data_IF_773789651321
#
_entry.id   IF_773789651321
#
_cell.length_a   1.000
_cell.length_b   1.000
_cell.length_c   1.000
_cell.angle_alpha   90.00
_cell.angle_beta   90.00
_cell.angle_gamma   90.00
#
_symmetry.space_group_name_H-M   'P 1'
#
loop_
_entity.id
_entity.type
_entity.pdbx_description
1 polymer ?
#
# COMPACT_ATOMS: atom_id res chain seq x y z
N UNK A 1 24.14 4.33 -41.49
CA UNK A 1 24.43 4.21 -39.98
C UNK A 1 23.10 4.42 -39.61
N UNK A 2 22.36 4.07 -39.04
CA UNK A 2 20.92 4.37 -38.51
C UNK A 2 20.94 4.58 -37.25
N UNK A 3 20.77 5.98 -37.18
CA UNK A 3 20.60 6.94 -35.67
C UNK A 3 19.43 6.05 -34.83
N UNK A 4 20.09 5.72 -33.99
CA UNK A 4 19.03 4.58 -33.11
C UNK A 4 18.55 6.27 -32.37
N UNK A 5 17.56 6.71 -32.57
CA UNK A 5 17.00 7.85 -31.92
C UNK A 5 15.86 6.92 -31.04
N UNK A 6 15.64 7.59 -30.04
CA UNK A 6 14.45 6.77 -29.28
C UNK A 6 13.46 7.01 -29.80
N UNK A 7 12.27 6.27 -29.95
CA UNK A 7 10.87 6.60 -30.43
C UNK A 7 9.93 7.86 -29.56
N UNK A 8 9.28 8.77 -30.30
CA UNK A 8 8.87 9.79 -29.90
C UNK A 8 8.01 9.24 -29.13
N UNK A 9 7.56 8.15 -29.67
CA UNK A 9 5.92 7.75 -28.96
C UNK A 9 6.48 6.90 -27.71
N UNK A 10 7.54 6.37 -27.58
CA UNK A 10 7.49 5.12 -26.36
C UNK A 10 7.84 6.31 -24.83
N UNK A 11 6.46 6.07 -24.07
CA UNK A 11 6.51 6.78 -22.69
C UNK A 11 6.74 5.75 -21.64
N UNK A 12 7.69 5.82 -20.70
CA UNK A 12 7.55 5.22 -19.62
C UNK A 12 7.01 5.86 -18.75
N UNK A 13 6.27 4.79 -17.68
CA UNK A 13 5.30 5.41 -16.52
C UNK A 13 5.86 4.90 -14.92
N UNK A 14 5.96 5.33 -14.53
CA UNK A 14 6.11 5.62 -13.08
C UNK A 14 5.35 5.80 -12.08
N UNK A 15 4.38 4.14 -11.70
CA UNK A 15 3.41 4.46 -11.03
C UNK A 15 3.62 3.12 -9.71
N UNK A 16 2.70 3.45 -8.75
CA UNK A 16 1.88 3.15 -7.44
C UNK A 16 1.32 1.32 -7.78
N UNK A 17 0.51 1.07 -6.68
CA UNK A 17 -0.27 0.07 -6.64
C UNK A 17 -1.55 0.21 -7.27
N UNK A 18 -2.12 1.36 -7.54
CA UNK A 18 -2.87 1.39 -8.13
C UNK A 18 -3.11 0.87 -9.43
N UNK A 19 -4.04 -0.03 -9.96
CA UNK A 19 -3.94 -1.01 -11.34
C UNK A 19 -5.28 0.00 -11.97
N UNK A 20 -5.98 0.24 -11.19
CA UNK A 20 -7.08 0.89 -12.05
C UNK A 20 -6.54 2.43 -12.75
N UNK A 21 -5.38 3.11 -11.87
CA UNK A 21 -5.33 4.45 -12.35
C UNK A 21 -4.63 4.26 -13.48
N UNK A 22 -3.66 3.07 -13.17
CA UNK A 22 -2.67 2.85 -14.37
C UNK A 22 -3.17 2.11 -15.59
N UNK A 23 -4.27 1.30 -15.71
CA UNK A 23 -5.20 0.76 -16.76
C UNK A 23 -5.46 2.14 -17.30
N UNK A 24 -5.88 3.23 -16.64
CA UNK A 24 -7.12 3.82 -17.35
C UNK A 24 -5.60 5.01 -18.35
N UNK A 25 -4.65 5.29 -17.53
CA UNK A 25 -3.57 6.05 -18.22
C UNK A 25 -3.11 4.71 -19.29
N UNK A 26 -2.44 3.85 -19.34
CA UNK A 26 -2.69 3.43 -20.48
C UNK A 26 -3.03 3.27 -21.31
N UNK A 27 -4.22 3.14 -21.02
CA UNK A 27 -5.55 3.12 -22.15
C UNK A 27 -5.33 4.53 -23.12
N UNK A 28 -5.51 5.56 -22.20
CA UNK A 28 -5.33 7.08 -22.53
C UNK A 28 -4.29 7.57 -23.64
N UNK A 29 -2.77 6.61 -22.94
CA UNK A 29 -1.72 6.96 -23.85
C UNK A 29 -1.94 6.38 -25.23
N UNK A 30 -2.12 5.00 -25.20
CA UNK A 30 -2.29 4.39 -26.60
C UNK A 30 -3.15 5.05 -27.01
N UNK A 31 -4.74 5.57 -26.84
CA UNK A 31 -5.58 6.07 -28.09
C UNK A 31 -4.92 7.41 -28.37
N UNK A 32 -4.03 8.40 -27.43
CA UNK A 32 -3.27 9.16 -28.48
C UNK A 32 -2.35 9.01 -29.52
N UNK A 33 -1.96 7.55 -29.35
CA UNK A 33 -0.80 7.30 -30.30
C UNK A 33 0.59 6.54 -29.69
N UNK A 34 0.59 6.92 -28.56
CA UNK A 34 1.77 6.94 -27.18
C UNK A 34 2.29 5.06 -27.37
N UNK A 35 2.71 4.91 -27.08
CA UNK A 35 3.83 3.59 -26.71
C UNK A 35 4.22 3.66 -24.80
N UNK A 36 3.10 3.33 -24.16
CA UNK A 36 3.51 3.34 -22.63
C UNK A 36 4.34 1.63 -22.35
N UNK A 37 5.93 1.96 -21.85
CA UNK A 37 6.49 0.56 -21.92
C UNK A 37 6.09 0.41 -20.49
N UNK A 38 5.96 -1.07 -20.51
CA UNK A 38 5.46 -1.97 -19.48
C UNK A 38 6.73 -2.53 -18.79
N UNK A 39 6.78 -2.72 -17.58
CA UNK A 39 7.16 -3.07 -16.68
C UNK A 39 8.70 -4.53 -17.33
N UNK A 40 7.57 -5.53 -18.14
CA UNK A 40 8.09 -6.38 -18.56
C UNK A 40 9.34 -6.17 -19.81
N UNK A 41 8.39 -4.92 -20.53
CA UNK A 41 9.73 -4.68 -21.76
C UNK A 41 10.95 -4.17 -21.02
N UNK A 42 10.63 -3.34 -20.08
CA UNK A 42 12.09 -2.58 -19.34
C UNK A 42 12.81 -3.73 -18.65
N UNK A 43 12.65 -4.67 -18.05
CA UNK A 43 13.26 -5.67 -17.82
C UNK A 43 13.95 -6.56 -19.08
N UNK A 44 13.62 -7.06 -20.04
CA UNK A 44 14.06 -7.38 -21.05
C UNK A 44 15.05 -6.66 -22.14
N UNK A 45 14.62 -4.87 -21.61
CA UNK A 45 15.72 -4.09 -22.22
C UNK A 45 17.16 -4.07 -21.63
N UNK A 46 17.16 -4.54 -20.52
CA UNK A 46 18.19 -4.71 -19.74
C UNK A 46 19.40 -5.60 -20.06
N UNK A 47 18.80 -7.11 -21.19
CA UNK A 47 19.71 -8.32 -21.48
C UNK A 47 20.08 -9.12 -20.42
N UNK A 48 19.94 -9.17 -19.28
CA UNK A 48 20.10 -9.67 -18.24
C UNK A 48 18.74 -10.44 -17.45
N UNK A 49 19.08 -11.29 -17.15
CA UNK A 49 18.00 -12.45 -16.97
C UNK A 49 17.47 -12.49 -15.19
N UNK A 50 18.49 -11.75 -14.21
CA UNK A 50 18.46 -10.79 -12.73
C UNK A 50 18.71 -9.69 -12.65
N UNK A 51 18.84 -8.61 -13.73
CA UNK A 51 19.14 -7.07 -13.21
C UNK A 51 18.42 -6.64 -12.24
N UNK A 52 19.67 -5.84 -11.71
CA UNK A 52 19.01 -4.71 -10.61
C UNK A 52 18.13 -3.66 -10.92
N UNK A 53 17.04 -3.34 -10.19
CA UNK A 53 15.79 -2.51 -10.59
C UNK A 53 16.72 -1.15 -10.80
N UNK A 54 17.74 -0.43 -10.12
CA UNK A 54 18.35 0.34 -11.15
C UNK A 54 18.45 0.09 -12.49
N UNK A 55 19.38 -0.79 -12.79
CA UNK A 55 19.47 -0.97 -14.53
C UNK A 55 18.21 -1.24 -15.31
N UNK A 56 16.85 -1.87 -14.80
CA UNK A 56 15.83 -1.39 -15.30
C UNK A 56 15.17 -0.31 -15.32
N UNK A 57 15.12 0.39 -14.49
CA UNK A 57 14.92 2.21 -14.72
C UNK A 57 15.85 2.53 -15.48
N UNK A 58 17.24 2.29 -15.64
CA UNK A 58 17.95 3.17 -16.52
C UNK A 58 17.90 2.95 -18.02
N UNK A 59 17.52 1.30 -18.34
CA UNK A 59 17.01 1.04 -19.39
C UNK A 59 15.90 1.76 -19.92
N UNK A 60 15.18 1.42 -19.46
CA UNK A 60 13.27 2.28 -19.55
C UNK A 60 13.90 3.89 -19.65
N UNK A 61 14.74 4.71 -18.96
CA UNK A 61 14.72 6.19 -18.88
C UNK A 61 15.21 6.22 -20.34
N UNK A 62 16.37 5.38 -20.75
CA UNK A 62 17.18 5.99 -21.79
C UNK A 62 16.16 5.07 -23.27
N UNK A 63 15.41 4.56 -23.30
CA UNK A 63 14.17 4.11 -24.38
C UNK A 63 13.13 5.21 -24.87
N UNK A 64 12.68 5.91 -23.54
CA UNK A 64 11.25 6.62 -23.29
C UNK A 64 11.65 8.00 -23.70
N UNK A 65 11.07 8.64 -24.96
CA UNK A 65 10.75 9.59 -24.98
C UNK A 65 10.59 10.72 -23.80
N UNK A 66 9.67 10.41 -23.12
CA UNK A 66 8.91 11.02 -22.12
C UNK A 66 9.06 9.96 -20.96
N UNK A 67 9.22 10.67 -19.95
CA UNK A 67 8.82 9.68 -18.39
C UNK A 67 7.33 10.66 -17.40
N UNK A 68 6.48 9.55 -17.33
CA UNK A 68 5.55 10.07 -16.61
C UNK A 68 5.45 9.48 -15.01
N UNK A 69 5.40 10.32 -14.62
CA UNK A 69 5.41 9.68 -12.91
C UNK A 69 3.70 10.37 -12.07
N UNK A 70 3.23 9.22 -12.26
CA UNK A 70 1.42 8.82 -11.80
C UNK A 70 1.21 8.43 -10.40
N UNK A 71 1.08 9.59 -9.86
CA UNK A 71 0.91 9.86 -8.13
C UNK A 71 -0.47 9.64 -7.92
N UNK A 72 -1.06 8.26 -6.95
CA UNK A 72 -2.02 8.41 -6.44
C UNK A 72 -2.26 8.30 -5.47
N UNK A 73 -3.22 8.39 -4.50
CA UNK A 73 -3.02 7.81 -3.33
C UNK A 73 -2.84 6.82 -2.84
N UNK A 74 -2.01 6.23 -2.76
CA UNK A 74 -1.55 4.71 -2.15
C UNK A 74 -1.15 4.24 -0.70
N UNK A 75 -0.32 5.25 -0.08
CA UNK A 75 -0.09 5.08 1.13
C UNK A 75 -0.65 6.08 1.78
N UNK A 76 -0.64 5.89 3.45
CA UNK A 76 -1.18 6.94 4.23
C UNK A 76 -0.01 7.45 5.39
N UNK A 77 0.56 8.58 5.51
CA UNK A 77 1.24 8.80 5.99
C UNK A 77 1.09 10.11 7.48
N UNK A 78 1.71 10.07 8.20
CA UNK A 78 1.72 11.21 9.23
C UNK A 78 3.09 11.36 10.11
N UNK A 79 3.73 12.41 10.35
CA UNK A 79 4.22 12.46 11.45
C UNK A 79 4.67 12.04 12.77
N UNK A 80 6.22 11.39 12.76
CA UNK A 80 5.31 10.73 14.20
C UNK A 80 5.71 11.70 15.40
N UNK A 81 4.74 11.59 16.20
CA UNK A 81 4.28 12.04 17.33
C UNK A 81 5.44 12.85 18.12
N UNK A 82 6.27 12.01 18.41
CA UNK A 82 7.72 12.85 18.91
C UNK A 82 8.26 14.07 18.20
N UNK A 83 8.11 14.29 16.86
CA UNK A 83 8.08 15.19 15.80
C UNK A 83 7.67 16.46 15.33
N UNK A 84 6.49 16.36 16.41
CA UNK A 84 5.37 17.20 15.64
C UNK A 84 5.12 18.19 16.73
N UNK A 85 4.51 19.38 16.78
CA UNK A 85 4.32 20.57 17.87
C UNK A 85 2.44 20.90 17.99
N UNK A 86 2.18 21.34 18.74
CA UNK A 86 0.91 21.86 18.71
C UNK A 86 -0.11 22.01 17.46
N UNK A 87 -1.01 22.13 17.19
CA UNK A 87 -1.49 22.24 15.58
C UNK A 87 -0.42 22.08 14.05
N UNK A 88 0.56 21.13 14.11
CA UNK A 88 0.78 20.89 13.45
C UNK A 88 0.30 19.70 12.38
N UNK A 89 -0.37 20.67 10.64
CA UNK A 89 -1.13 19.78 10.06
C UNK A 89 -0.46 18.39 9.26
N UNK A 90 0.80 17.81 9.63
CA UNK A 90 1.71 16.90 9.62
C UNK A 90 1.15 15.57 10.30
N UNK A 91 0.76 15.98 11.87
CA UNK A 91 -0.02 14.83 12.53
C UNK A 91 -1.18 14.10 12.47
N UNK A 92 -1.94 14.60 11.29
CA UNK A 92 -2.90 14.52 10.67
C UNK A 92 -2.49 13.33 9.21
N UNK A 93 -3.25 12.15 9.76
CA UNK A 93 -2.97 11.37 8.04
C UNK A 93 -3.30 11.88 7.29
N UNK A 94 -2.36 11.95 6.26
CA UNK A 94 -2.41 12.39 4.58
C UNK A 94 -1.66 11.29 3.88
N UNK A 95 -2.87 10.95 2.50
CA UNK A 95 -2.55 10.58 1.12
C UNK A 95 -1.30 10.78 0.92
N UNK A 96 -0.30 9.93 -0.02
CA UNK A 96 0.94 9.83 -0.44
C UNK A 96 0.79 8.81 -1.72
N UNK A 97 1.88 8.83 -2.71
CA UNK A 97 2.22 7.89 -3.42
C UNK A 97 2.85 7.49 -2.91
N UNK A 98 2.94 6.28 -3.01
CA UNK A 98 4.33 5.07 -2.19
C UNK A 98 5.79 5.64 -2.50
N UNK A 99 6.82 5.53 -1.36
CA UNK A 99 7.99 5.95 -1.22
C UNK A 99 8.83 5.55 -2.59
N UNK A 100 8.64 4.14 -3.35
CA UNK A 100 9.23 3.98 -4.39
C UNK A 100 8.63 4.82 -5.40
N UNK A 101 7.28 5.25 -5.77
CA UNK A 101 7.04 5.97 -7.00
C UNK A 101 8.09 7.35 -6.72
N UNK A 102 8.78 8.11 -5.39
CA UNK A 102 8.83 9.34 -5.27
C UNK A 102 10.49 8.96 -5.38
N UNK A 103 10.94 7.85 -5.15
CA UNK A 103 12.20 7.66 -5.06
C UNK A 103 12.80 7.72 -6.54
N UNK A 104 12.03 6.73 -7.52
CA UNK A 104 12.00 6.69 -8.85
C UNK A 104 11.67 8.32 -9.91
N UNK A 105 10.73 9.03 -9.30
CA UNK A 105 10.62 10.24 -9.35
C UNK A 105 12.10 11.40 -9.47
N UNK A 106 12.64 11.32 -8.22
CA UNK A 106 13.33 11.58 -8.45
C UNK A 106 14.25 11.49 -8.97
N UNK A 107 14.75 10.18 -9.78
CA UNK A 107 15.78 9.77 -10.59
C UNK A 107 16.03 10.22 -11.91
N UNK A 108 14.18 10.03 -12.19
CA UNK A 108 13.65 10.40 -13.38
C UNK A 108 14.31 11.87 -13.58
N UNK A 109 13.68 12.78 -12.99
CA UNK A 109 13.85 13.73 -12.78
C UNK A 109 15.55 14.60 -12.56
N UNK A 110 16.42 14.23 -12.21
CA UNK A 110 17.60 14.05 -11.79
C UNK A 110 18.31 13.86 -13.24
N UNK A 111 17.88 12.55 -14.01
CA UNK A 111 18.27 12.15 -15.69
C UNK A 111 17.01 13.74 -16.29
N UNK A 112 16.21 13.48 -16.58
CA UNK A 112 15.24 13.84 -17.62
C UNK A 112 14.35 14.79 -17.07
N UNK A 113 15.48 15.91 -16.35
CA UNK A 113 14.32 17.11 -16.23
C UNK A 113 13.03 17.84 -16.86
N UNK A 114 13.76 18.00 -18.42
CA UNK A 114 12.65 18.44 -19.17
C UNK A 114 11.34 17.46 -19.88
N UNK A 115 12.12 16.36 -19.74
CA UNK A 115 10.66 15.09 -20.24
C UNK A 115 10.19 14.10 -19.08
N UNK A 116 10.59 14.85 -17.73
CA UNK A 116 9.52 14.26 -16.73
C UNK A 116 8.42 15.00 -16.71
N UNK A 117 7.42 14.57 -16.23
CA UNK A 117 6.10 15.00 -16.24
C UNK A 117 5.46 14.28 -15.03
N UNK A 118 4.75 14.90 -13.66
CA UNK A 118 4.19 14.67 -12.65
C UNK A 118 2.82 14.94 -12.92
N UNK A 119 2.21 13.57 -12.82
CA UNK A 119 0.74 13.47 -12.89
C UNK A 119 0.08 12.97 -11.71
N UNK A 120 -0.87 13.75 -11.01
CA UNK A 120 -1.50 13.17 -9.88
C UNK A 120 -2.72 12.67 -10.22
N UNK A 121 -3.58 12.15 -9.69
CA UNK A 121 -4.80 11.34 -10.05
C UNK A 121 -5.19 11.28 -8.49
N UNK A 122 -5.94 11.91 -8.05
CA UNK A 122 -6.67 11.70 -6.70
C UNK A 122 -5.64 12.79 -5.42
N UNK A 123 -6.22 13.21 -4.24
CA UNK A 123 -5.67 13.81 -3.45
C UNK A 123 -4.20 13.56 -3.08
N UNK A 124 -3.09 13.71 -3.59
CA UNK A 124 -1.79 13.67 -2.49
C UNK A 124 -1.22 14.77 -2.03
N UNK A 125 -0.84 14.14 -0.92
CA UNK A 125 0.24 15.42 0.05
C UNK A 125 1.19 15.91 -1.27
N UNK A 126 1.13 16.72 -1.68
CA UNK A 126 2.29 17.24 -2.35
C UNK A 126 3.70 17.55 -1.75
N UNK A 127 4.67 17.47 -1.63
CA UNK A 127 6.14 17.35 -1.08
C UNK A 127 6.71 18.66 -1.93
N UNK A 128 7.35 19.28 -0.53
CA UNK A 128 7.39 20.97 -1.11
C UNK A 128 8.75 21.05 -1.73
N UNK A 129 9.70 20.17 -1.83
CA UNK A 129 10.80 20.36 -2.88
C UNK A 129 10.43 19.77 -4.53
N UNK A 130 9.15 19.66 -4.85
CA UNK A 130 8.83 19.80 -5.92
C UNK A 130 7.54 20.75 -6.33
N UNK A 131 7.46 21.46 -5.08
CA UNK A 131 6.17 22.97 -5.10
C UNK A 131 6.32 23.38 -6.46
N UNK A 132 7.56 23.54 -6.86
CA UNK A 132 7.95 24.52 -8.16
C UNK A 132 7.85 24.04 -9.49
N UNK A 133 7.31 22.68 -9.33
CA UNK A 133 6.66 22.64 -10.70
C UNK A 133 5.09 21.93 -11.05
N UNK A 134 5.16 22.15 -12.02
CA UNK A 134 3.70 22.24 -12.34
C UNK A 134 3.45 20.45 -12.65
N UNK A 135 2.25 20.57 -12.19
CA UNK A 135 1.54 18.80 -12.27
C UNK A 135 0.45 19.12 -13.14
N UNK A 136 0.33 18.18 -13.65
CA UNK A 136 -1.21 17.86 -14.40
C UNK A 136 -1.90 17.23 -13.18
N UNK A 137 -3.03 17.67 -13.24
CA UNK A 137 -4.33 17.25 -11.96
C UNK A 137 -5.37 16.64 -13.24
N UNK A 138 -5.62 15.33 -12.95
CA UNK A 138 -6.16 14.33 -13.86
C UNK A 138 -7.73 14.61 -12.98
N UNK A 139 -8.84 14.96 -13.92
CA UNK A 139 -9.99 14.60 -13.28
C UNK A 139 -10.63 13.91 -14.03
N UNK A 140 -10.51 13.06 -14.78
CA UNK A 140 -11.40 12.78 -16.15
C UNK A 140 -11.93 13.64 -17.18
N UNK A 141 -12.10 14.80 -16.71
CA UNK A 141 -12.22 16.07 -18.45
C UNK A 141 -11.30 15.75 -19.34
N UNK A 142 -12.17 15.98 -20.34
CA UNK A 142 -11.44 16.65 -21.40
C UNK A 142 -10.43 17.66 -21.57
N UNK A 143 -10.57 18.66 -20.45
CA UNK A 143 -9.74 19.50 -21.16
C UNK A 143 -8.00 19.03 -20.09
N UNK A 144 -8.18 18.04 -19.42
CA UNK A 144 -6.66 17.54 -18.12
C UNK A 144 -6.43 16.70 -19.18
N UNK A 145 -6.98 15.71 -20.34
CA UNK A 145 -6.08 14.82 -20.84
C UNK A 145 -5.70 16.04 -21.85
N UNK A 146 -6.52 16.94 -22.39
CA UNK A 146 -5.74 17.49 -23.55
C UNK A 146 -4.16 18.48 -22.46
N UNK A 147 -4.64 18.68 -21.59
CA UNK A 147 -3.29 19.16 -20.96
C UNK A 147 -2.06 18.65 -21.60
N UNK A 148 -2.60 17.45 -20.47
CA UNK A 148 -1.62 15.92 -20.29
C UNK A 148 -0.62 15.67 -21.83
N UNK A 149 -1.55 15.80 -22.84
CA UNK A 149 -1.19 15.57 -24.55
C UNK A 149 -0.23 16.86 -24.92
N UNK A 150 -0.69 17.86 -24.63
CA UNK A 150 0.39 18.99 -25.23
C UNK A 150 1.64 19.32 -24.24
N UNK A 151 1.50 18.72 -22.87
CA UNK A 151 2.53 18.77 -22.16
C UNK A 151 3.65 17.30 -22.76
N UNK A 152 3.09 16.47 -22.97
CA UNK A 152 4.20 15.22 -23.90
C UNK A 152 4.40 15.55 -25.34
N UNK A 153 2.92 16.42 -26.04
CA UNK A 153 4.05 17.10 -27.51
C UNK A 153 5.37 18.14 -26.85
N UNK A 154 5.39 18.87 -25.87
CA UNK A 154 6.72 19.62 -24.93
C UNK A 154 7.63 19.01 -24.81
N UNK A 155 7.39 17.55 -24.26
CA UNK A 155 8.37 16.91 -23.69
C UNK A 155 9.16 16.42 -25.08
N UNK A 156 8.26 16.07 -26.57
CA UNK A 156 8.76 16.22 -27.75
C UNK A 156 8.22 14.40 -28.22
N UNK A 157 6.99 14.06 -27.56
CA UNK A 157 6.14 13.00 -28.17
C UNK A 157 5.87 13.11 -29.35
N UNK A 158 5.67 12.50 -30.17
CA UNK A 158 4.47 12.07 -31.38
C UNK A 158 2.99 11.99 -31.25
N UNK A 159 2.35 12.90 -30.06
CA UNK A 159 1.24 12.14 -30.19
C UNK A 159 0.03 12.62 -30.68
N UNK A 160 -0.76 12.23 -31.17
CA UNK A 160 -1.92 12.16 -32.06
C UNK A 160 -3.43 12.26 -31.48
N UNK A 161 -4.01 13.51 -31.69
CA UNK A 161 -5.26 13.86 -31.55
C UNK A 161 -6.25 14.07 -32.38
N UNK A 162 -6.37 13.25 -33.30
CA UNK A 162 -7.48 13.34 -34.32
C UNK A 162 -8.59 12.22 -34.00
N UNK A 163 -9.52 12.83 -34.08
CA UNK A 163 -10.74 12.36 -33.46
C UNK A 163 -11.19 12.73 -32.00
N UNK A 164 -11.95 11.84 -31.79
CA UNK A 164 -12.70 12.05 -30.55
C UNK A 164 -12.47 10.89 -28.78
N UNK A 165 -11.95 9.62 -29.42
CA UNK A 165 -11.30 8.41 -28.92
C UNK A 165 -11.09 9.00 -27.76
N UNK A 166 -9.91 9.25 -27.93
CA UNK A 166 -9.02 9.93 -26.44
C UNK A 166 -9.83 10.52 -25.54
N UNK A 167 -11.49 11.13 -25.83
CA UNK A 167 -12.03 12.18 -25.18
C UNK A 167 -11.80 11.10 -23.63
N UNK A 168 -12.55 9.91 -24.25
CA UNK A 168 -12.94 8.80 -23.24
C UNK A 168 -12.31 7.80 -22.80
N UNK A 169 -11.35 7.47 -23.71
CA UNK A 169 -10.48 6.08 -23.63
C UNK A 169 -9.59 6.45 -22.26
N UNK A 170 -9.85 5.27 -21.60
CA UNK A 170 -9.47 4.83 -19.96
C UNK A 170 -10.05 5.82 -19.05
N UNK A 171 -10.46 5.38 -18.06
CA UNK A 171 -10.91 5.61 -16.91
C UNK A 171 -10.01 6.41 -16.15
N UNK A 172 -10.08 7.76 -16.14
CA UNK A 172 -9.09 9.00 -15.12
C UNK A 172 -9.64 9.59 -14.07
N UNK A 173 -10.84 8.61 -13.54
CA UNK A 173 -11.86 9.35 -12.25
C UNK A 173 -10.86 9.39 -10.98
N UNK A 174 -10.59 10.50 -10.00
CA UNK A 174 -9.83 9.81 -9.28
C UNK A 174 -10.26 9.44 -8.22
N UNK A 175 -8.98 8.67 -7.61
CA UNK A 175 -10.17 7.43 -6.56
C UNK A 175 -10.54 8.82 -5.78
N UNK A 176 -11.56 8.17 -4.90
CA UNK A 176 -12.43 8.44 -3.92
C UNK A 176 -11.78 8.82 -2.76
N UNK A 177 -11.60 9.56 -1.94
CA UNK A 177 -10.97 9.42 -0.57
C UNK A 177 -11.01 7.98 0.33
N UNK A 178 -9.72 7.19 0.31
CA UNK A 178 -9.91 5.90 1.36
C UNK A 178 -11.79 6.14 2.25
N UNK A 179 -12.65 5.12 1.86
CA UNK A 179 -13.05 5.14 3.11
C UNK A 179 -12.50 5.25 4.38
N UNK A 180 -12.85 5.38 5.54
CA UNK A 180 -12.39 5.22 6.87
C UNK A 180 -12.35 3.76 6.70
N UNK A 181 -11.24 3.39 6.02
CA UNK A 181 -11.23 1.67 5.95
C UNK A 181 -10.28 1.08 6.13
N UNK A 182 -10.21 -0.05 6.40
CA UNK A 182 -9.74 -1.20 6.53
C UNK A 182 -8.73 -1.30 5.52
N UNK A 183 -7.57 -1.62 5.32
CA UNK A 183 -6.47 -1.47 4.14
C UNK A 183 -7.41 -2.59 3.11
N UNK A 184 -7.17 -2.40 1.57
CA UNK A 184 -7.90 -2.77 0.53
C UNK A 184 -6.87 -4.24 0.62
N UNK A 185 -7.25 -4.97 0.96
CA UNK A 185 -6.33 -6.33 1.76
C UNK A 185 -7.78 -7.50 1.06
N UNK A 186 -7.47 -7.83 -0.32
CA UNK A 186 -8.36 -8.95 -0.26
C UNK A 186 -9.91 -8.78 -0.33
N UNK A 187 -10.36 -8.77 -1.86
CA UNK A 187 -11.83 -8.40 -2.10
C UNK A 187 -12.46 -9.67 -0.78
N UNK A 188 -12.68 -9.57 -0.24
CA UNK A 188 -13.61 -11.13 1.08
C UNK A 188 -15.37 -10.79 -0.11
N UNK A 189 -15.58 -12.08 0.05
CA UNK A 189 -16.96 -12.11 -0.22
C UNK A 189 -17.72 -11.14 0.15
N UNK A 190 -18.72 -10.57 -0.38
CA UNK A 190 -19.82 -9.98 0.36
C UNK A 190 -20.64 -10.92 1.02
N UNK A 191 -20.36 -11.34 2.04
CA UNK A 191 -21.79 -11.73 2.76
C UNK A 191 -21.89 -10.78 3.79
N UNK A 192 -23.18 -10.14 3.58
CA UNK A 192 -23.89 -9.67 4.82
C UNK A 192 -24.09 -10.52 6.03
N UNK A 193 -22.58 -10.12 6.81
CA UNK A 193 -22.70 -10.46 8.01
C UNK A 193 -22.96 -9.92 9.39
N UNK A 194 -23.94 -9.56 9.56
CA UNK A 194 -24.16 -9.88 11.18
C UNK A 194 -22.93 -10.42 11.75
N UNK A 195 -21.64 -9.78 11.31
CA UNK A 195 -20.30 -10.59 11.99
C UNK A 195 -20.26 -10.79 13.31
N UNK A 196 -19.87 -11.91 14.01
CA UNK A 196 -19.34 -12.18 15.10
C UNK A 196 -18.21 -11.48 15.22
N UNK A 197 -17.50 -10.67 16.64
CA UNK A 197 -16.68 -10.01 16.93
C UNK A 197 -15.18 -11.40 16.40
N UNK A 198 -14.38 -10.49 15.89
CA UNK A 198 -13.16 -11.06 15.56
C UNK A 198 -11.71 -10.82 16.44
N UNK A 199 -11.08 -11.78 16.52
CA UNK A 199 -9.84 -11.58 17.82
C UNK A 199 -9.04 -11.97 17.15
N UNK A 200 -7.79 -11.62 17.02
CA UNK A 200 -6.10 -11.31 16.76
C UNK A 200 -5.83 -12.00 17.29
N UNK A 201 -4.56 -12.76 17.52
CA UNK A 201 -3.41 -13.12 18.29
C UNK A 201 -2.31 -12.40 18.03
N UNK A 202 -1.54 -12.48 18.76
CA UNK A 202 0.48 -12.09 17.98
C UNK A 202 1.16 -12.15 19.36
N UNK A 203 2.68 -13.15 19.21
CA UNK A 203 3.01 -13.14 20.00
C UNK A 203 4.10 -11.70 20.23
N UNK A 204 4.48 -11.61 21.17
CA UNK A 204 5.28 -10.10 21.69
C UNK A 204 6.31 -10.57 22.39
N UNK A 205 7.63 -10.24 21.74
CA UNK A 205 8.75 -10.49 22.68
C UNK A 205 9.03 -9.66 23.80
N UNK A 206 9.60 -9.43 24.99
CA UNK A 206 10.16 -8.85 25.68
C UNK A 206 11.63 -8.70 25.50
N UNK A 207 12.24 -7.89 24.68
CA UNK A 207 13.51 -7.22 24.90
C UNK A 207 14.44 -7.96 25.89
N UNK A 208 15.35 -8.56 25.29
CA UNK A 208 16.35 -9.10 26.74
C UNK A 208 16.26 -10.03 27.47
N UNK A 209 14.78 -10.26 27.96
CA UNK A 209 14.29 -11.31 28.97
C UNK A 209 13.74 -12.88 27.81
N UNK A 210 13.73 -14.07 27.91
CA UNK A 210 13.21 -15.07 27.76
C UNK A 210 11.47 -15.22 27.48
N UNK A 211 10.74 -13.82 28.04
CA UNK A 211 9.48 -14.05 28.29
C UNK A 211 8.83 -13.62 26.69
N UNK A 212 7.77 -14.05 26.49
CA UNK A 212 6.78 -13.64 25.44
C UNK A 212 5.65 -13.48 25.95
N UNK A 213 5.15 -12.31 25.54
CA UNK A 213 3.02 -12.31 25.92
C UNK A 213 2.67 -12.76 24.42
N UNK A 214 1.90 -13.13 24.76
CA UNK A 214 0.37 -13.58 23.67
C UNK A 214 -0.70 -12.54 24.00
N UNK A 215 -0.55 -11.47 23.13
CA UNK A 215 -1.68 -10.34 23.07
C UNK A 215 -2.53 -10.43 21.97
N UNK A 216 -4.01 -10.41 22.64
CA UNK A 216 -5.25 -10.60 21.49
C UNK A 216 -5.83 -9.52 21.57
N UNK A 217 -6.23 -8.84 20.34
CA UNK A 217 -6.58 -7.71 19.97
C UNK A 217 -8.10 -7.76 19.54
N UNK A 218 -9.17 -6.99 19.17
CA UNK A 218 -10.43 -6.91 19.17
C UNK A 218 -10.72 -6.63 17.66
N UNK A 219 -10.64 -7.14 16.22
CA UNK A 219 -10.79 -6.54 15.64
C UNK A 219 -12.17 -5.74 15.38
N UNK A 220 -12.77 -6.05 15.95
CA UNK A 220 -14.71 -5.37 15.56
C UNK A 220 -15.29 -6.95 15.35
N UNK A 221 -16.24 -6.70 14.10
CA UNK A 221 -16.90 -5.54 15.04
C UNK A 221 -17.93 -5.79 16.63
N UNK A 222 -17.74 -4.85 17.65
CA UNK A 222 -18.78 -4.63 18.61
C UNK A 222 -17.72 -5.12 19.80
N UNK A 223 -17.74 -5.05 20.74
CA UNK A 223 -17.13 -5.34 22.31
C UNK A 223 -17.29 -6.76 22.07
N UNK A 224 -16.40 -7.80 22.88
CA UNK A 224 -16.42 -8.78 23.18
C UNK A 224 -16.40 -8.91 24.74
N UNK A 225 -17.09 -9.71 25.53
CA UNK A 225 -17.65 -10.30 26.83
C UNK A 225 -16.55 -11.31 27.27
N UNK A 226 -16.61 -11.54 28.55
CA UNK A 226 -16.22 -12.38 28.98
C UNK A 226 -14.79 -13.25 28.46
N UNK A 227 -13.81 -12.60 27.79
CA UNK A 227 -12.81 -13.34 27.05
C UNK A 227 -11.84 -14.55 28.08
N UNK A 228 -11.68 -15.45 27.61
CA UNK A 228 -10.94 -16.20 28.30
C UNK A 228 -10.06 -16.83 26.86
N UNK A 229 -8.68 -17.67 27.11
CA UNK A 229 -7.77 -18.02 26.36
C UNK A 229 -7.02 -19.12 27.05
N UNK A 230 -6.74 -20.45 26.01
CA UNK A 230 -6.15 -21.35 26.53
C UNK A 230 -4.77 -22.06 25.24
N UNK A 231 -3.93 -22.56 25.74
CA UNK A 231 -3.29 -23.54 24.72
C UNK A 231 -4.25 -24.62 24.15
N UNK A 232 -4.25 -24.55 23.04
CA UNK A 232 -4.97 -26.04 22.10
C UNK A 232 -4.07 -26.83 22.21
N UNK A 233 -2.28 -27.32 22.77
CA UNK A 233 -1.91 -28.78 22.97
C UNK A 233 -1.18 -28.10 24.36
N UNK A 234 -0.83 -28.91 25.01
CA UNK A 234 -0.48 -29.08 26.42
C UNK A 234 0.76 -28.61 25.93
N UNK A 235 1.12 -27.41 26.48
CA UNK A 235 2.33 -26.82 25.89
C UNK A 235 3.14 -26.05 27.44
N UNK A 236 3.64 -26.76 28.49
CA UNK A 236 4.14 -26.49 29.53
C UNK A 236 4.84 -24.74 29.71
N UNK A 237 5.05 -24.76 28.28
CA UNK A 237 5.73 -23.07 28.40
C UNK A 237 4.85 -22.02 28.63
N UNK A 238 3.39 -22.40 28.08
CA UNK A 238 2.20 -21.40 28.12
C UNK A 238 1.98 -21.30 29.86
N UNK A 239 1.74 -19.73 30.24
CA UNK A 239 0.91 -19.61 31.49
C UNK A 239 -0.36 -18.68 31.04
N UNK A 240 -1.27 -19.18 31.52
CA UNK A 240 -2.71 -17.94 31.57
C UNK A 240 -2.17 -16.81 32.23
N UNK A 241 -2.62 -15.71 31.84
CA UNK A 241 -2.85 -14.33 32.28
C UNK A 241 -3.44 -14.35 33.41
N UNK A 242 -3.13 -13.64 34.62
CA UNK A 242 -4.21 -12.93 35.41
C UNK A 242 -5.32 -12.20 35.39
N UNK A 243 -4.98 -11.70 34.28
CA UNK A 243 -6.13 -10.70 33.90
C UNK A 243 -7.28 -11.22 33.30
N UNK A 244 -7.49 -12.72 32.80
CA UNK A 244 -8.34 -13.58 32.34
C UNK A 244 -8.93 -13.89 33.65
N UNK A 245 -10.51 -14.49 33.22
CA UNK A 245 -11.19 -13.24 32.22
C UNK A 245 -11.69 -12.28 32.08
N UNK A 246 -11.24 -11.44 30.69
CA UNK A 246 -11.58 -10.11 30.76
C UNK A 246 -12.70 -9.83 30.65
N UNK A 247 -14.05 -8.83 31.42
CA UNK A 247 -14.98 -8.68 31.39
C UNK A 247 -15.12 -7.91 30.39
N UNK A 248 -14.76 -7.12 29.60
CA UNK A 248 -15.13 -6.43 28.71
C UNK A 248 -13.60 -6.12 27.61
N UNK A 249 -13.71 -6.61 26.04
CA UNK A 249 -13.14 -6.11 25.27
C UNK A 249 -13.05 -5.11 24.44
N UNK A 250 -13.18 -3.90 24.59
CA UNK A 250 -13.80 -3.09 23.47
C UNK A 250 -12.80 -3.30 21.90
N UNK A 251 -13.47 -2.88 20.55
CA UNK A 251 -13.32 -2.65 19.19
C UNK A 251 -11.75 -2.05 19.29
N UNK A 252 -10.58 -2.39 19.05
CA UNK A 252 -9.22 -1.93 18.26
C UNK A 252 -8.41 -1.91 19.57
N UNK A 253 -9.37 -2.87 20.79
CA UNK A 253 -7.86 -2.97 21.84
C UNK A 253 -7.67 -3.59 22.28
N UNK A 254 -6.83 -3.80 23.15
CA UNK A 254 -5.63 -5.42 22.97
C UNK A 254 -5.51 -5.58 24.62
N UNK A 255 -5.15 -7.16 24.94
CA UNK A 255 -5.45 -7.63 26.38
C UNK A 255 -4.39 -8.60 26.21
N UNK A 256 -3.15 -8.82 27.39
CA UNK A 256 -2.54 -10.18 27.62
C UNK A 256 -3.32 -11.22 27.81
N UNK A 257 -3.35 -12.45 27.08
CA UNK A 257 -4.11 -13.48 27.67
C UNK A 257 -3.13 -14.57 27.87
N UNK A 258 -1.71 -14.70 27.78
CA UNK A 258 -0.74 -16.00 27.94
C UNK A 258 0.42 -15.24 27.53
N UNK A 259 1.21 -15.99 28.97
CA UNK A 259 2.63 -15.46 28.68
C UNK A 259 3.20 -16.72 28.67
N UNK A 260 4.62 -16.88 27.97
CA UNK A 260 4.87 -17.59 27.03
C UNK A 260 6.17 -18.04 28.28
N UNK A 261 6.75 -18.73 28.85
CA UNK A 261 8.08 -19.03 29.87
C UNK A 261 9.76 -19.45 28.85
N UNK A 262 10.30 -18.76 29.35
CA UNK A 262 11.39 -19.65 28.20
C UNK A 262 11.51 -20.63 28.40
N UNK A 263 12.22 -22.12 27.26
CA UNK A 263 11.90 -23.18 27.71
C UNK A 263 13.45 -23.47 28.58
N UNK A 264 13.14 -24.71 29.36
CA UNK A 264 14.74 -24.97 30.02
C UNK A 264 15.26 -25.89 29.06
N UNK A 265 16.64 -26.14 29.31
CA UNK A 265 17.70 -26.64 28.47
C UNK A 265 17.10 -28.17 27.62
N UNK A 266 16.37 -28.60 27.88
CA UNK A 266 16.06 -30.06 28.03
C UNK A 266 14.56 -30.20 26.66
N UNK A 267 13.61 -29.13 26.59
CA UNK A 267 12.44 -28.88 25.63
C UNK A 267 12.91 -28.16 24.60
N UNK A 268 12.05 -28.72 23.39
CA UNK A 268 12.50 -27.73 21.95
C UNK A 268 11.29 -27.00 22.08
N UNK A 269 11.85 -25.90 22.26
CA UNK A 269 10.87 -24.75 21.83
C UNK A 269 9.99 -24.85 20.35
N UNK A 270 8.71 -25.21 20.32
CA UNK A 270 8.05 -25.07 18.68
C UNK A 270 7.97 -23.48 18.71
N UNK A 271 8.59 -22.83 17.41
CA UNK A 271 8.00 -21.12 16.63
C UNK A 271 6.81 -20.85 16.87
N UNK A 272 5.94 -21.86 16.90
CA UNK A 272 3.80 -21.37 16.58
C UNK A 272 3.41 -22.59 17.56
N UNK A 273 2.44 -22.31 17.56
CA UNK A 273 1.04 -23.11 18.36
C UNK A 273 0.11 -21.98 18.35
N UNK A 274 -1.22 -22.99 19.04
CA UNK A 274 -2.44 -22.57 18.52
C UNK A 274 -3.23 -22.41 19.38
N UNK A 275 -3.93 -21.18 19.83
CA UNK A 275 -4.75 -20.83 21.30
C UNK A 275 -6.03 -21.28 20.60
N UNK A 276 -7.02 -20.99 21.94
CA UNK A 276 -8.37 -21.11 21.71
C UNK A 276 -8.98 -19.97 22.31
N UNK A 277 -9.81 -19.39 21.68
CA UNK A 277 -10.23 -18.21 22.36
C UNK A 277 -11.49 -18.21 22.21
N UNK A 278 -12.19 -17.63 23.88
CA UNK A 278 -13.97 -18.36 24.17
C UNK A 278 -14.06 -16.90 24.41
N UNK A 279 -15.20 -16.23 23.72
CA UNK A 279 -15.83 -15.08 24.66
C UNK A 279 -17.44 -14.72 24.22
N UNK A 280 -18.09 -13.90 24.41
CA UNK A 280 -19.69 -13.71 23.74
C UNK A 280 -19.28 -12.10 23.38
N UNK A 281 -20.26 -11.68 22.50
CA UNK A 281 -21.19 -10.40 22.32
C UNK A 281 -21.81 -10.21 23.22
N UNK A 282 -22.26 -8.77 22.87
CA UNK A 282 -23.54 -7.86 23.94
C UNK A 282 -24.07 -8.38 23.94
N UNK A 283 -24.93 -9.43 23.04
CA UNK A 283 -26.15 -9.88 22.99
C UNK A 283 -25.92 -11.21 23.76
N UNK A 284 -25.05 -11.77 24.17
CA UNK A 284 -24.61 -12.61 24.59
C UNK A 284 -24.13 -14.54 23.78
N UNK A 285 -24.21 -14.32 22.37
CA UNK A 285 -23.69 -14.96 21.46
C UNK A 285 -22.85 -15.43 21.39
N UNK A 286 -22.18 -16.58 21.81
CA UNK A 286 -20.96 -17.67 21.98
C UNK A 286 -20.18 -17.09 20.90
N UNK A 287 -18.88 -16.67 21.38
CA UNK A 287 -17.80 -16.82 20.19
C UNK A 287 -16.41 -17.77 20.71
N UNK A 288 -16.54 -18.71 19.63
CA UNK A 288 -15.07 -19.48 19.77
C UNK A 288 -14.39 -19.45 18.44
N UNK A 289 -12.92 -19.13 18.56
CA UNK A 289 -11.88 -18.68 17.52
C UNK A 289 -10.54 -19.55 18.28
N UNK A 290 -9.96 -20.23 16.89
CA UNK A 290 -8.60 -20.63 16.84
C UNK A 290 -7.67 -19.74 16.12
N UNK A 291 -6.88 -19.14 17.12
CA UNK A 291 -5.49 -18.73 16.21
C UNK A 291 -4.57 -19.10 16.79
N UNK A 292 -3.53 -18.96 15.20
CA UNK A 292 -2.34 -19.72 15.03
C UNK A 292 -1.23 -18.68 15.65
N UNK A 293 -0.54 -18.58 16.78
CA UNK A 293 0.37 -17.72 17.18
C UNK A 293 1.91 -17.72 16.46
N UNK A 294 2.94 -17.38 15.77
CA UNK A 294 3.95 -17.39 15.48
C UNK A 294 4.61 -16.92 16.05
N UNK A 295 6.14 -16.73 17.16
CA UNK A 295 6.98 -15.57 16.66
C UNK A 295 7.55 -15.55 15.58
N UNK A 296 7.79 -14.01 15.08
CA UNK A 296 8.96 -13.63 14.50
C UNK A 296 10.36 -13.69 14.16
#
# INVERSE_FOLDING_TARGET
MITSGVDPRSVFVIHGRNEAARKGLFEYLRAIGLLPIEWSEALAMTGSASPYIGDVLDAAFERAQAVIVLQTPDDVAHLHESLTYPGDPETAPQMQPRPNVLYEAGMAMGRNPDRTLIVELGQVKVFSDIHGRHSVRLDNSVAKRQDLANRLLTAGCDVRMQGTDWHEAGDLTPPGPPGNGLPLGRKLPSSETSGLPRLSARLFERGGNKFADVIVTNQGPGSVYDLTAAASEDDDTLRTSDELPVPELPVGKSVRVLQRLPASFSQVQRSYFTIKLRARTADGVPIEQDEFVSGD
#
